data_IF_702818830999
#
_entry.id   IF_702818830999
#
_cell.length_a   1.000
_cell.length_b   1.000
_cell.length_c   1.000
_cell.angle_alpha   90.00
_cell.angle_beta   90.00
_cell.angle_gamma   90.00
#
_symmetry.space_group_name_H-M   'P 1'
#
loop_
_entity.id
_entity.type
_entity.pdbx_description
1 polymer ?
#
# COMPACT_ATOMS: atom_id res chain seq x y z
N UNK A 1 -11.85 7.79 9.94
CA UNK A 1 -10.77 6.43 9.79
C UNK A 1 -10.07 7.00 10.97
N UNK A 2 -9.39 6.43 12.01
CA UNK A 2 -8.56 6.84 13.16
C UNK A 2 -7.14 7.12 12.66
N UNK A 3 -5.95 8.50 12.72
CA UNK A 3 -5.15 8.17 12.20
C UNK A 3 -4.04 7.08 12.40
N UNK A 4 -3.17 6.25 11.57
CA UNK A 4 -2.51 5.25 11.71
C UNK A 4 -1.37 5.27 11.00
N UNK A 5 0.24 5.22 11.94
CA UNK A 5 1.00 5.33 11.34
C UNK A 5 1.78 3.54 11.48
N UNK A 6 1.68 2.61 10.24
CA UNK A 6 2.28 1.84 9.73
C UNK A 6 4.22 2.22 9.57
N UNK A 7 4.33 0.82 10.59
CA UNK A 7 5.92 0.78 10.58
C UNK A 7 6.66 -0.50 10.16
N UNK A 8 7.63 -0.72 9.82
CA UNK A 8 8.64 -1.56 9.42
C UNK A 8 8.64 -2.65 10.96
N UNK A 9 9.02 -3.94 10.68
CA UNK A 9 8.87 -4.86 11.93
C UNK A 9 10.59 -4.51 12.56
N UNK A 10 9.92 -4.36 13.85
CA UNK A 10 11.00 -4.78 15.09
C UNK A 10 12.23 -5.49 14.44
N UNK A 11 12.17 -7.14 14.34
CA UNK A 11 12.99 -7.97 13.39
C UNK A 11 13.50 -7.61 12.72
N UNK A 12 13.27 -6.63 11.53
CA UNK A 12 13.85 -6.40 10.25
C UNK A 12 14.90 -5.42 11.01
N UNK A 13 14.57 -4.31 11.68
CA UNK A 13 15.31 -3.17 12.02
C UNK A 13 16.89 -4.08 12.75
N UNK A 14 16.21 -5.26 13.89
CA UNK A 14 16.87 -5.80 14.33
C UNK A 14 18.26 -6.50 13.58
N UNK A 15 17.80 -6.84 12.66
CA UNK A 15 18.28 -7.74 11.55
C UNK A 15 19.68 -6.79 10.85
N UNK A 16 19.20 -5.42 10.49
CA UNK A 16 19.94 -4.50 9.58
C UNK A 16 20.97 -3.66 10.65
N UNK A 17 21.04 -3.98 11.67
CA UNK A 17 21.35 -3.35 13.40
C UNK A 17 22.41 -4.41 13.23
N UNK A 18 22.38 -6.02 13.70
CA UNK A 18 23.03 -6.63 13.49
C UNK A 18 24.26 -6.83 12.79
N UNK A 19 23.53 -6.99 11.38
CA UNK A 19 24.39 -6.59 10.33
C UNK A 19 25.18 -5.72 9.88
N UNK A 20 25.14 -4.55 10.38
CA UNK A 20 26.01 -3.28 10.37
C UNK A 20 26.79 -3.17 11.32
N UNK A 21 26.61 -3.84 13.01
CA UNK A 21 27.58 -4.18 13.50
C UNK A 21 28.85 -5.49 13.74
N UNK A 22 28.16 -6.40 12.63
CA UNK A 22 28.87 -7.59 12.13
C UNK A 22 30.04 -6.97 11.29
N UNK A 23 29.68 -6.09 10.09
CA UNK A 23 30.44 -6.05 9.13
C UNK A 23 31.34 -4.62 9.80
N UNK A 24 31.19 -3.56 10.84
CA UNK A 24 31.69 -2.75 11.54
C UNK A 24 33.29 -3.78 12.29
N UNK A 25 32.61 -4.96 12.93
CA UNK A 25 33.66 -5.51 13.76
C UNK A 25 34.59 -6.60 12.38
N UNK A 26 34.06 -6.77 11.35
CA UNK A 26 34.84 -7.26 10.39
C UNK A 26 35.90 -6.16 9.41
N UNK A 27 35.32 -4.81 9.69
CA UNK A 27 36.24 -4.01 9.07
C UNK A 27 37.31 -3.29 10.14
N UNK A 28 37.12 -3.73 11.54
CA UNK A 28 37.82 -3.30 12.38
C UNK A 28 39.31 -4.40 12.26
N UNK A 29 38.77 -5.67 12.38
CA UNK A 29 40.09 -6.66 12.47
C UNK A 29 40.82 -7.23 11.53
N UNK A 30 39.84 -7.01 10.10
CA UNK A 30 40.12 -7.56 8.49
C UNK A 30 40.98 -6.61 8.03
N UNK A 31 41.58 -5.46 7.95
CA UNK A 31 42.34 -4.24 7.50
C UNK A 31 41.41 -4.24 5.84
N UNK A 32 39.90 -4.48 5.71
CA UNK A 32 39.58 -4.01 4.51
C UNK A 32 39.03 -2.88 4.58
N UNK A 33 39.26 -1.77 3.71
CA UNK A 33 38.55 -0.60 3.81
C UNK A 33 37.19 -0.55 3.20
N UNK A 34 36.69 -1.61 2.42
CA UNK A 34 35.40 -1.35 1.95
C UNK A 34 34.06 -1.85 2.95
N UNK A 35 34.35 -2.19 4.07
CA UNK A 35 33.55 -2.61 5.29
C UNK A 35 33.41 -1.66 6.58
N UNK A 36 34.47 -0.37 6.49
CA UNK A 36 34.99 0.79 6.99
C UNK A 36 32.82 1.43 6.85
N UNK A 37 32.62 1.24 5.56
CA UNK A 37 31.62 1.96 4.98
C UNK A 37 30.36 1.22 5.05
N UNK A 38 30.30 -0.03 4.73
CA UNK A 38 29.82 -0.75 4.60
C UNK A 38 29.19 -0.73 5.79
N UNK A 39 29.54 -0.88 7.59
CA UNK A 39 29.03 -1.01 8.66
C UNK A 39 28.24 -0.38 9.09
N UNK A 40 28.67 1.26 9.11
CA UNK A 40 27.94 2.39 9.40
C UNK A 40 26.55 2.53 8.68
N UNK A 41 26.62 2.44 7.12
CA UNK A 41 25.20 2.51 6.32
C UNK A 41 24.54 1.49 6.54
N UNK A 42 24.81 0.31 7.26
CA UNK A 42 23.96 -0.54 7.77
C UNK A 42 23.09 0.13 8.82
N UNK A 43 23.82 0.25 10.11
CA UNK A 43 23.37 0.64 10.83
C UNK A 43 22.33 1.70 10.99
N UNK A 44 23.24 2.89 9.93
CA UNK A 44 22.13 4.32 10.34
C UNK A 44 21.31 3.81 9.13
N UNK A 45 20.81 2.82 8.49
CA UNK A 45 19.72 2.50 7.71
C UNK A 45 18.77 1.77 8.82
N UNK A 46 19.20 0.99 9.61
CA UNK A 46 18.48 0.19 10.92
C UNK A 46 18.23 1.38 11.61
N UNK A 47 18.66 2.27 12.01
CA UNK A 47 18.12 3.08 12.86
C UNK A 47 16.79 4.42 12.07
N UNK A 48 16.85 4.23 10.79
CA UNK A 48 15.88 5.62 10.30
C UNK A 48 14.86 4.61 9.66
N UNK A 49 15.49 3.00 9.32
CA UNK A 49 13.98 2.31 9.30
C UNK A 49 13.34 2.11 10.35
N UNK A 50 13.33 2.50 11.89
CA UNK A 50 12.41 2.27 12.95
C UNK A 50 11.78 3.52 13.03
N UNK A 51 12.17 5.29 12.69
CA UNK A 51 12.19 5.92 13.18
C UNK A 51 10.76 6.61 12.09
N UNK A 52 10.90 6.19 10.91
CA UNK A 52 10.44 6.85 9.94
C UNK A 52 9.19 5.58 9.61
N UNK A 53 7.99 6.31 9.74
CA UNK A 53 6.51 5.30 9.41
C UNK A 53 6.85 5.25 7.19
N UNK A 54 6.04 4.37 6.99
CA UNK A 54 6.41 3.84 5.71
C UNK A 54 4.59 4.19 5.73
N UNK A 55 4.04 3.88 5.94
CA UNK A 55 2.55 4.25 5.80
C UNK A 55 2.00 5.14 6.77
N UNK A 56 1.54 5.98 6.35
CA UNK A 56 0.80 7.57 7.46
C UNK A 56 -0.53 7.25 6.71
N UNK A 57 -1.39 7.21 7.74
CA UNK A 57 -3.22 7.12 7.26
C UNK A 57 -3.41 8.09 8.26
N UNK A 58 -3.93 9.40 7.31
CA UNK A 58 -4.47 10.36 8.08
C UNK A 58 -5.92 10.14 7.51
N UNK A 59 -6.74 12.02 8.45
CA UNK A 59 -8.67 11.05 8.48
C UNK A 59 -8.72 11.36 6.86
N UNK A 60 -8.09 11.45 6.22
CA UNK A 60 -8.84 12.36 4.01
C UNK A 60 -7.50 11.89 3.75
N UNK A 61 -6.00 11.09 3.94
CA UNK A 61 -5.22 10.97 2.76
C UNK A 61 -4.80 10.06 3.60
N UNK A 62 -3.97 9.50 2.30
CA UNK A 62 -2.73 8.22 2.93
C UNK A 62 -1.86 8.84 1.98
N UNK A 63 -0.78 8.73 2.88
CA UNK A 63 1.07 9.17 2.21
C UNK A 63 1.71 8.01 2.46
N UNK A 64 2.22 7.51 1.18
CA UNK A 64 3.02 6.50 1.21
C UNK A 64 4.05 7.37 1.33
N UNK A 65 5.17 7.10 2.08
CA UNK A 65 7.21 6.99 2.65
C UNK A 65 7.77 5.95 2.28
N UNK A 66 8.72 6.63 1.67
CA UNK A 66 10.00 5.64 1.61
C UNK A 66 10.64 5.51 2.88
N UNK A 67 11.29 4.27 3.02
CA UNK A 67 12.14 4.13 4.28
C UNK A 67 13.08 5.80 4.50
N UNK A 68 13.56 6.53 3.66
CA UNK A 68 14.37 7.71 4.03
C UNK A 68 12.88 8.87 4.56
N UNK A 69 11.90 8.89 4.50
CA UNK A 69 10.87 9.62 4.81
C UNK A 69 10.44 10.15 3.57
N UNK A 70 10.93 10.15 2.07
CA UNK A 70 9.85 10.41 1.33
C UNK A 70 8.66 10.26 0.85
N UNK A 71 8.02 11.58 0.66
CA UNK A 71 6.49 11.00 -0.26
C UNK A 71 6.54 10.42 -1.27
N UNK A 72 6.11 9.00 -1.64
CA UNK A 72 6.02 8.91 -2.88
C UNK A 72 4.78 8.92 -3.62
N UNK A 73 3.84 9.16 -2.94
CA UNK A 73 2.38 9.04 -3.24
C UNK A 73 1.40 9.85 -2.00
N UNK A 74 0.10 10.47 -2.13
CA UNK A 74 -0.70 10.86 -1.57
C UNK A 74 -1.90 10.58 -2.22
N UNK A 75 -2.94 9.30 -1.32
CA UNK A 75 -3.67 9.15 -2.09
C UNK A 75 -5.21 9.64 -1.39
N UNK A 76 -6.47 10.53 -1.91
CA UNK A 76 -7.60 10.56 -0.84
C UNK A 76 -8.22 9.92 -0.88
N UNK A 77 -8.74 9.43 0.88
CA UNK A 77 -9.36 8.98 1.96
C UNK A 77 -10.40 9.05 2.09
N UNK A 78 -11.63 9.04 1.45
CA UNK A 78 -12.89 9.90 1.83
C UNK A 78 -13.48 8.88 3.40
N UNK A 79 -13.31 7.27 2.87
CA UNK A 79 -14.29 6.40 3.55
C UNK A 79 -13.24 5.00 3.66
N UNK A 80 -13.50 4.40 4.98
CA UNK A 80 -12.52 3.05 5.29
C UNK A 80 -12.71 2.09 3.91
N UNK A 81 -13.86 2.06 2.89
CA UNK A 81 -13.87 1.36 1.84
C UNK A 81 -12.95 1.79 0.87
N UNK A 82 -12.48 2.27 1.11
CA UNK A 82 -11.48 3.32 -0.27
C UNK A 82 -10.23 2.45 -0.34
N UNK A 83 -10.09 1.88 0.73
CA UNK A 83 -8.65 0.82 1.00
C UNK A 83 -9.19 -0.35 1.13
N UNK A 84 -8.68 -1.14 0.02
CA UNK A 84 -8.74 -2.55 0.68
C UNK A 84 -7.23 -3.51 0.64
N UNK A 85 -7.67 -4.58 1.08
CA UNK A 85 -5.93 -5.40 1.93
C UNK A 85 -6.75 -6.43 0.98
N UNK A 86 -5.77 -7.00 -0.34
CA UNK A 86 -5.60 -7.37 -1.07
C UNK A 86 -4.73 -8.58 -1.00
N UNK A 87 -4.60 -9.96 -0.29
CA UNK A 87 -3.38 -10.81 -0.28
C UNK A 87 -1.96 -10.08 0.27
N UNK A 88 -2.51 -9.25 1.41
CA UNK A 88 -1.38 -8.88 1.86
C UNK A 88 -0.99 -7.61 1.44
N UNK A 89 -1.80 -6.84 0.41
CA UNK A 89 -1.22 -5.74 -0.71
C UNK A 89 -2.24 -4.51 0.32
N UNK A 90 -1.95 -3.45 0.54
CA UNK A 90 -3.01 -2.29 0.61
C UNK A 90 -3.08 -1.41 -0.73
N UNK A 91 -4.17 -1.70 -1.48
CA UNK A 91 -5.12 -1.00 -2.40
C UNK A 91 -5.79 0.44 -2.29
N UNK A 92 -5.55 1.23 -3.27
CA UNK A 92 -6.50 2.64 -3.25
C UNK A 92 -7.52 1.93 -4.35
N UNK A 93 -9.07 1.36 -3.62
CA UNK A 93 -10.33 0.87 -4.63
C UNK A 93 -10.51 2.25 -5.64
N UNK A 94 -10.66 3.28 -5.38
CA UNK A 94 -10.68 4.36 -6.34
C UNK A 94 -10.26 4.56 -7.61
N UNK A 95 -9.08 4.68 -7.32
CA UNK A 95 -7.68 4.70 -8.21
C UNK A 95 -7.60 3.13 -8.93
N UNK A 96 -7.75 2.25 -8.34
CA UNK A 96 -7.45 1.24 -8.47
C UNK A 96 -5.68 0.51 -8.41
N UNK A 97 -5.00 1.09 -7.70
CA UNK A 97 -3.86 1.70 -7.57
C UNK A 97 -3.22 0.76 -6.28
N UNK A 98 -2.35 -0.05 -6.60
CA UNK A 98 -1.53 -0.11 -5.39
C UNK A 98 -0.49 0.40 -4.84
N UNK A 99 -0.76 0.51 -3.13
CA UNK A 99 -0.33 1.47 -3.04
C UNK A 99 1.11 0.78 -2.23
N UNK A 100 1.01 -0.50 -1.26
CA UNK A 100 2.54 -0.93 -0.83
C UNK A 100 2.02 -2.47 -0.56
N UNK A 101 2.80 -3.13 -0.58
CA UNK A 101 3.20 -4.54 -0.17
C UNK A 101 2.99 -4.75 0.80
N UNK A 102 2.37 -5.12 1.63
CA UNK A 102 2.53 -5.38 3.54
C UNK A 102 2.80 -7.19 4.08
N UNK A 103 3.14 -8.15 3.06
CA UNK A 103 3.41 -9.28 3.16
C UNK A 103 4.91 -9.47 4.01
N UNK A 104 5.44 -8.77 4.34
CA UNK A 104 7.45 -9.08 5.19
C UNK A 104 7.60 -7.73 5.68
N UNK A 105 7.96 -7.52 6.33
CA UNK A 105 8.22 -6.62 7.06
C UNK A 105 7.57 -5.50 8.09
N UNK A 106 6.24 -5.52 8.01
CA UNK A 106 5.73 -4.62 8.56
C UNK A 106 5.30 -4.89 10.39
N UNK A 107 5.07 -3.99 10.87
CA UNK A 107 4.37 -4.57 12.27
C UNK A 107 3.43 -5.13 12.32
N UNK A 108 2.90 -6.39 12.96
CA UNK A 108 1.64 -7.26 13.11
C UNK A 108 0.87 -6.29 13.65
N UNK A 109 1.11 -5.80 14.88
CA UNK A 109 0.16 -4.77 15.51
C UNK A 109 -0.67 -3.34 14.57
N UNK A 110 0.91 -2.80 14.19
CA UNK A 110 0.07 -1.92 13.22
C UNK A 110 -1.20 -2.37 11.84
N UNK A 111 -0.55 -3.73 11.68
CA UNK A 111 -1.27 -4.24 10.25
C UNK A 111 -2.77 -5.14 11.01
N UNK A 112 -2.67 -5.54 12.17
CA UNK A 112 -4.30 -5.32 13.03
C UNK A 112 -4.75 -4.76 13.23
N UNK A 113 -4.24 -3.44 13.60
CA UNK A 113 -5.04 -2.25 13.47
C UNK A 113 -5.71 -1.79 12.26
N UNK A 114 -5.03 -1.73 11.13
CA UNK A 114 -5.34 -1.63 10.01
C UNK A 114 -6.44 -2.32 9.29
N UNK A 115 -6.62 -3.69 9.88
CA UNK A 115 -7.34 -4.48 9.06
C UNK A 115 -8.48 -4.32 10.05
N UNK A 116 -8.87 -4.66 11.28
CA UNK A 116 -9.87 -3.82 12.02
C UNK A 116 -10.13 -2.50 11.90
N UNK A 117 -9.64 -2.05 11.38
CA UNK A 117 -10.09 -0.47 10.95
C UNK A 117 -11.17 -0.51 9.41
N UNK A 118 -10.36 -1.47 8.35
CA UNK A 118 -10.98 -1.61 7.31
C UNK A 118 -12.05 -2.63 7.22
N UNK A 119 -12.29 -3.32 8.27
CA UNK A 119 -13.08 -4.42 8.25
C UNK A 119 -14.49 -4.02 9.08
N UNK A 120 -14.43 -2.60 9.46
CA UNK A 120 -15.27 -1.90 10.41
C UNK A 120 -15.10 -2.45 11.85
N UNK A 121 -14.48 -3.20 12.67
CA UNK A 121 -14.47 -3.93 13.68
C UNK A 121 -13.33 -3.46 14.77
N UNK A 122 -13.40 -2.09 14.27
CA UNK A 122 -12.22 -0.94 15.34
C UNK A 122 -13.40 -0.36 16.61
N UNK A 123 -13.23 -1.78 17.75
CA UNK A 123 -13.64 -1.51 18.77
C UNK A 123 -13.18 -2.75 19.68
N UNK A 124 -12.81 -3.66 19.09
CA UNK A 124 -12.32 -5.28 19.59
C UNK A 124 -10.32 -4.84 19.85
N UNK A 125 -10.16 -4.51 21.05
CA UNK A 125 -8.66 -4.79 21.02
C UNK A 125 -8.07 -6.46 20.53
N UNK A 126 -7.41 -6.11 20.26
CA UNK A 126 -6.40 -7.94 19.37
C UNK A 126 -5.98 -8.32 21.01
N UNK A 127 -7.24 -9.62 21.29
CA UNK A 127 -7.28 -10.51 21.89
C UNK A 127 -5.03 -10.72 21.97
N UNK A 128 -4.29 -10.31 23.04
CA UNK A 128 -3.07 -10.86 22.66
C UNK A 128 -3.26 -12.57 23.20
N UNK A 129 -3.40 -13.36 22.95
CA UNK A 129 -3.55 -14.89 23.53
C UNK A 129 -4.62 -15.53 22.34
N UNK A 130 -3.38 -16.27 21.66
CA UNK A 130 -4.11 -17.65 20.91
C UNK A 130 -3.22 -17.65 19.93
N UNK A 131 -2.32 -18.81 19.78
CA UNK A 131 -1.58 -19.15 19.17
C UNK A 131 -2.62 -19.93 17.81
N UNK A 132 -3.39 -19.51 16.99
CA UNK A 132 -4.34 -20.39 15.71
C UNK A 132 -3.49 -21.59 15.31
N UNK A 133 -2.94 -22.49 15.99
CA UNK A 133 -2.68 -23.70 15.10
C UNK A 133 -3.87 -23.90 14.22
N UNK A 134 -3.59 -24.44 12.63
CA UNK A 134 -4.55 -25.07 12.15
C UNK A 134 -5.08 -26.20 12.91
N UNK A 135 -5.99 -26.23 13.51
CA UNK A 135 -6.79 -27.40 13.92
C UNK A 135 -7.91 -27.73 12.77
N UNK A 136 -7.23 -28.88 12.21
CA UNK A 136 -8.50 -29.86 11.29
C UNK A 136 -9.69 -30.25 12.26
N UNK A 137 -10.34 -29.89 12.21
CA UNK A 137 -11.45 -30.74 12.84
C UNK A 137 -11.93 -31.50 12.47
N UNK A 138 -11.00 -32.86 12.57
CA UNK A 138 -11.74 -33.89 12.08
C UNK A 138 -12.38 -34.70 13.80
N UNK A 139 -13.48 -34.62 13.39
CA UNK A 139 -14.57 -35.83 14.42
C UNK A 139 -14.77 -35.78 15.38
N UNK A 140 -16.13 -34.79 16.17
CA UNK A 140 -16.49 -35.64 17.11
C UNK A 140 -18.10 -36.17 17.17
N UNK A 141 -18.46 -36.97 18.12
CA UNK A 141 -19.65 -37.30 17.55
C UNK A 141 -21.00 -36.70 18.38
N UNK A 142 -21.89 -35.82 18.28
CA UNK A 142 -22.74 -35.11 18.58
C UNK A 142 -23.32 -36.02 19.89
N UNK A 143 -22.71 -35.40 21.05
CA UNK A 143 -24.18 -35.69 22.27
C UNK A 143 -25.45 -34.88 22.13
N UNK A 144 -26.60 -35.62 22.28
CA UNK A 144 -27.85 -34.65 21.64
C UNK A 144 -28.12 -33.98 23.41
N UNK A 145 -28.05 -32.59 23.16
CA UNK A 145 -28.42 -31.66 24.56
C UNK A 145 -30.16 -31.40 24.06
N UNK A 146 -30.71 -31.62 25.53
CA UNK A 146 -31.84 -31.76 26.12
C UNK A 146 -32.39 -30.12 25.50
N UNK A 147 -33.37 -29.91 24.90
CA UNK A 147 -34.26 -29.14 24.93
C UNK A 147 -34.85 -27.80 26.06
N UNK A 148 -33.56 -26.32 25.65
CA UNK A 148 -34.47 -25.65 26.03
C UNK A 148 -35.14 -24.40 25.60
N UNK A 149 -36.62 -24.85 25.91
CA UNK A 149 -37.36 -23.54 24.93
C UNK A 149 -36.71 -21.98 25.44
N UNK A 150 -36.54 -21.39 24.44
CA UNK A 150 -36.56 -19.63 24.41
C UNK A 150 -36.44 -19.23 23.09
N UNK A 151 -37.44 -18.26 23.09
CA UNK A 151 -37.75 -17.17 21.78
C UNK A 151 -37.08 -17.00 20.71
N UNK A 152 -36.72 -16.81 20.12
CA UNK A 152 -36.36 -16.46 18.66
C UNK A 152 -37.19 -16.16 17.69
N UNK A 153 -37.90 -14.84 17.74
CA UNK A 153 -38.57 -13.60 16.46
C UNK A 153 -37.89 -14.57 15.46
N UNK A 154 -38.64 -15.18 14.92
CA UNK A 154 -38.23 -15.55 12.86
C UNK A 154 -38.56 -14.56 12.41
N UNK A 155 -37.57 -14.29 11.68
CA UNK A 155 -37.61 -12.67 10.76
C UNK A 155 -37.86 -13.72 9.37
N UNK A 156 -39.08 -13.88 8.75
CA UNK A 156 -39.53 -14.53 7.75
C UNK A 156 -38.71 -13.52 6.61
N UNK A 157 -37.97 -13.85 5.54
CA UNK A 157 -37.68 -13.85 4.54
C UNK A 157 -38.52 -14.10 3.37
N UNK A 158 -39.09 -13.22 2.23
CA UNK A 158 -40.20 -14.22 0.91
C UNK A 158 -39.14 -14.51 0.33
N UNK A 159 -39.33 -15.94 -0.30
CA UNK A 159 -39.05 -16.65 -1.28
C UNK A 159 -39.99 -16.41 -2.17
N UNK A 160 -39.09 -15.28 -3.01
CA UNK A 160 -39.51 -15.83 -4.52
C UNK A 160 -38.77 -16.47 -5.30
N UNK A 161 -38.83 -17.50 -5.88
CA UNK A 161 -39.92 -17.80 -6.96
C UNK A 161 -39.07 -17.99 -8.24
N UNK A 162 -38.79 -19.39 -8.78
CA UNK A 162 -38.28 -19.50 -9.65
C UNK A 162 -39.02 -18.70 -11.41
N UNK A 163 -38.26 -18.09 -11.84
CA UNK A 163 -38.81 -17.64 -13.09
C UNK A 163 -37.11 -17.97 -14.34
N UNK A 164 -37.57 -19.29 -14.74
CA UNK A 164 -37.07 -19.44 -16.01
C UNK A 164 -37.37 -18.46 -17.22
N UNK A 165 -36.77 -17.33 -17.37
CA UNK A 165 -37.29 -16.73 -18.93
C UNK A 165 -36.07 -15.85 -19.12
N UNK A 166 -36.08 -16.38 -20.83
CA UNK A 166 -34.81 -15.60 -21.53
C UNK A 166 -35.55 -14.10 -21.69
N UNK A 167 -34.84 -13.15 -22.35
CA UNK A 167 -35.22 -12.01 -22.32
C UNK A 167 -34.36 -11.03 -21.62
N UNK A 168 -33.73 -9.74 -22.43
CA UNK A 168 -33.58 -8.76 -22.47
C UNK A 168 -32.76 -7.54 -21.99
N UNK A 169 -31.14 -7.74 -22.40
CA UNK A 169 -30.53 -6.78 -21.80
C UNK A 169 -31.17 -5.64 -21.51
N UNK A 170 -31.02 -4.60 -20.17
CA UNK A 170 -31.24 -3.40 -19.95
C UNK A 170 -30.45 -2.78 -20.68
N UNK A 171 -31.66 -1.70 -21.31
CA UNK A 171 -30.64 -0.56 -22.10
C UNK A 171 -29.87 0.19 -21.34
N UNK A 172 -28.85 0.65 -21.99
CA UNK A 172 -27.73 1.69 -20.89
C UNK A 172 -28.55 2.69 -20.70
N UNK A 173 -29.07 3.18 -19.20
CA UNK A 173 -29.04 4.84 -18.82
C UNK A 173 -28.31 5.76 -19.44
N UNK A 174 -28.59 6.70 -20.37
CA UNK A 174 -28.07 7.60 -20.50
C UNK A 174 -27.89 8.46 -19.64
N UNK A 175 -26.73 8.96 -19.09
CA UNK A 175 -25.98 9.78 -17.73
C UNK A 175 -26.56 11.68 -18.77
N UNK A 176 -27.92 12.11 -17.98
CA UNK A 176 -27.93 13.08 -18.32
C UNK A 176 -26.95 13.77 -17.95
N UNK A 177 -25.61 14.59 -18.88
CA UNK A 177 -24.89 15.31 -17.75
C UNK A 177 -25.82 16.90 -17.31
N UNK A 178 -25.48 17.31 -15.85
CA UNK A 178 -26.42 18.44 -15.49
C UNK A 178 -25.57 19.23 -15.89
N UNK A 179 -25.93 20.18 -16.56
CA UNK A 179 -25.83 21.76 -16.98
C UNK A 179 -24.94 22.09 -15.96
N UNK A 180 -23.59 22.61 -16.92
CA UNK A 180 -22.37 23.14 -16.40
C UNK A 180 -22.92 24.53 -15.48
N UNK A 181 -22.57 24.74 -14.00
CA UNK A 181 -22.77 26.21 -13.48
C UNK A 181 -21.97 27.44 -14.77
N UNK A 182 -22.55 27.97 -15.41
CA UNK A 182 -22.32 29.72 -15.73
C UNK A 182 -21.26 30.25 -14.69
N UNK A 183 -19.92 30.31 -15.60
CA UNK A 183 -19.29 31.48 -15.03
C UNK A 183 -18.28 30.95 -14.16
N UNK A 184 -16.90 30.89 -14.78
CA UNK A 184 -15.70 31.44 -14.27
C UNK A 184 -14.76 31.59 -15.96
N UNK A 185 -14.18 33.03 -15.71
CA UNK A 185 -13.82 33.30 -16.89
C UNK A 185 -12.88 32.32 -17.21
N UNK A 186 -11.98 31.94 -18.37
CA UNK A 186 -10.63 31.43 -18.43
C UNK A 186 -9.60 32.76 -17.86
N UNK A 187 -8.84 32.84 -16.75
CA UNK A 187 -7.63 33.20 -16.89
C UNK A 187 -6.94 32.93 -17.79
N UNK A 188 -6.82 33.26 -19.10
CA UNK A 188 -5.41 33.16 -19.99
C UNK A 188 -4.22 33.35 -19.32
N UNK A 189 -3.15 32.43 -19.03
CA UNK A 189 -1.51 32.56 -18.55
C UNK A 189 -1.55 33.28 -19.50
N UNK A 190 -0.59 34.55 -19.68
CA UNK A 190 0.55 35.23 -20.07
C UNK A 190 1.81 34.78 -20.25
N UNK A 191 2.76 33.98 -21.54
CA UNK A 191 3.40 33.76 -22.22
C UNK A 191 4.41 34.14 -21.47
N UNK A 192 5.00 33.77 -20.08
CA UNK A 192 6.27 34.18 -19.22
C UNK A 192 7.08 34.04 -19.59
N UNK A 193 8.31 34.56 -20.03
CA UNK A 193 9.16 35.26 -21.07
C UNK A 193 10.42 33.93 -20.12
N UNK A 194 10.93 32.93 -20.75
CA UNK A 194 11.97 32.06 -20.24
C UNK A 194 12.95 33.25 -19.76
N UNK A 195 13.70 33.25 -18.58
CA UNK A 195 15.22 33.84 -18.66
C UNK A 195 16.12 32.68 -19.10
N UNK A 196 16.68 33.33 -20.35
CA UNK A 196 18.17 32.91 -20.36
C UNK A 196 19.03 33.20 -19.99
N UNK A 197 19.31 31.96 -19.22
CA UNK A 197 20.48 31.75 -19.04
C UNK A 197 21.69 30.89 -19.46
N UNK A 198 22.49 31.99 -20.15
CA UNK A 198 23.96 31.56 -20.42
C UNK A 198 24.85 31.29 -19.41
N UNK A 199 24.97 30.21 -19.63
CA UNK A 199 25.92 29.78 -19.21
C UNK A 199 26.81 28.69 -20.18
N UNK A 200 27.78 29.57 -21.03
CA UNK A 200 28.86 29.66 -21.69
C UNK A 200 29.94 28.53 -20.36
N UNK A 201 30.13 27.52 -20.53
CA UNK A 201 30.97 27.02 -19.67
C UNK A 201 32.05 26.27 -21.10
N UNK A 202 33.19 26.86 -21.53
CA UNK A 202 34.13 26.59 -22.11
C UNK A 202 35.02 25.36 -21.78
N UNK A 203 34.71 24.55 -22.82
CA UNK A 203 35.47 22.69 -22.17
C UNK A 203 36.71 22.64 -21.84
N UNK A 204 37.11 21.69 -21.57
CA UNK A 204 38.71 20.53 -21.80
C UNK A 204 38.45 18.99 -21.44
N UNK A 205 38.18 17.96 -22.73
CA UNK A 205 38.99 16.90 -21.95
C UNK A 205 38.33 15.82 -22.02
N UNK A 206 38.26 15.52 -23.05
CA UNK A 206 38.64 13.30 -23.08
C UNK A 206 37.64 12.78 -22.29
N UNK A 207 36.32 11.93 -22.75
CA UNK A 207 35.92 10.74 -22.42
C UNK A 207 35.10 10.49 -22.95
N UNK A 208 35.04 9.26 -24.16
CA UNK A 208 34.13 8.97 -25.26
C UNK A 208 33.64 7.80 -24.59
N UNK A 209 32.63 7.64 -24.00
CA UNK A 209 31.92 6.10 -23.39
C UNK A 209 30.61 6.59 -24.80
N UNK A 210 30.62 5.08 -25.20
CA UNK A 210 29.50 4.72 -25.90
C UNK A 210 28.17 4.57 -25.35
N UNK A 211 26.79 5.44 -25.32
CA UNK A 211 25.59 5.33 -25.19
C UNK A 211 25.58 3.94 -26.02
N UNK A 212 24.19 2.99 -25.92
CA UNK A 212 23.92 2.53 -26.88
C UNK A 212 22.45 2.85 -26.83
N UNK A 213 21.99 3.22 -28.69
CA UNK A 213 20.97 3.89 -29.07
C UNK A 213 20.10 2.85 -28.80
N UNK A 214 18.98 2.87 -27.94
CA UNK A 214 17.72 2.24 -28.09
C UNK A 214 17.04 2.41 -29.42
N UNK A 215 17.05 1.83 -30.12
CA UNK A 215 16.35 1.95 -31.69
C UNK A 215 14.87 1.07 -31.56
N UNK A 216 13.94 1.71 -30.56
CA UNK A 216 12.55 0.97 -30.31
C UNK A 216 12.04 1.52 -32.16
N UNK A 217 12.15 0.71 -32.85
CA UNK A 217 11.19 0.70 -33.81
C UNK A 217 9.49 -0.27 -33.33
N UNK A 218 8.99 1.14 -33.72
CA UNK A 218 7.28 0.48 -33.83
C UNK A 218 6.92 -0.38 -34.91
N UNK A 219 6.80 -1.78 -34.34
CA UNK A 219 6.08 -2.54 -34.99
C UNK A 219 4.69 -2.30 -35.25
N UNK A 220 3.62 -2.28 -35.99
CA UNK A 220 1.89 -1.99 -36.00
C UNK A 220 1.62 -3.68 -36.10
N UNK A 221 0.50 -3.99 -34.97
CA UNK A 221 -0.07 -5.24 -35.29
C UNK A 221 -0.60 -5.59 -36.70
N UNK A 222 -0.23 -7.17 -36.89
CA UNK A 222 -0.93 -7.80 -38.30
C UNK A 222 -2.21 -7.91 -37.49
N UNK A 223 -3.32 -7.77 -37.76
CA UNK A 223 -4.52 -8.35 -37.70
C UNK A 223 -4.58 -9.64 -38.24
N UNK A 224 -5.49 -10.61 -37.62
CA UNK A 224 -6.27 -11.87 -38.39
C UNK A 224 -7.54 -11.89 -37.68
#
# INVERSE_FOLDING_TARGET
MTPLNIRISLPITILYLVLGAVFLSIAIFGDRPIYFFAGPIFLILGCLVRFIPTVQISRHELKVKTPIGITTGTYPVRFPGDLALVDGKLWHVPTNSKLVSLKFGFDKNDLAKLQAQLTGTAGAPPTQGGQQGWQSSVGQPQQPVAEHQGFYQQVSYPTHGAYQGQGTYPQQASYQQPPAPHGYSPYQPSPQQAPQSGWQASGTGLGSEHSPQNDYRYMPPQGQ
#
